data_IF_843050871108
#
_entry.id   IF_843050871108
#
_cell.length_a   1.000
_cell.length_b   1.000
_cell.length_c   1.000
_cell.angle_alpha   90.00
_cell.angle_beta   90.00
_cell.angle_gamma   90.00
#
_symmetry.space_group_name_H-M   'P 1'
#
loop_
_entity.id
_entity.type
_entity.pdbx_description
1 polymer ?
#
# COMPACT_ATOMS: atom_id res chain seq x y z
N UNK A 1 -19.41 -9.69 -3.19
CA UNK A 1 -18.88 -8.02 -2.09
C UNK A 1 -18.16 -7.39 -3.33
N UNK A 2 -18.11 -6.09 -2.96
CA UNK A 2 -17.86 -5.05 -3.97
C UNK A 2 -16.84 -4.04 -3.17
N UNK A 3 -15.59 -4.29 -3.19
CA UNK A 3 -14.54 -3.02 -2.80
C UNK A 3 -13.77 -2.39 -3.48
N UNK A 4 -13.55 -0.92 -3.31
CA UNK A 4 -13.08 -0.03 -3.65
C UNK A 4 -11.58 0.36 -3.18
N UNK A 5 -11.02 0.43 -3.92
CA UNK A 5 -9.03 0.61 -3.42
C UNK A 5 -9.01 1.24 -3.93
N UNK A 6 -8.35 2.50 -3.33
CA UNK A 6 -7.30 3.28 -3.73
C UNK A 6 -5.80 2.97 -3.20
N UNK A 7 -4.82 2.07 -4.66
CA UNK A 7 -3.88 1.40 -4.30
C UNK A 7 -2.45 2.68 -4.71
N UNK A 8 -1.30 2.72 -3.42
CA UNK A 8 -0.52 3.16 -3.74
C UNK A 8 0.43 2.73 -3.62
N UNK A 9 1.40 2.71 -5.13
CA UNK A 9 2.87 2.20 -5.17
C UNK A 9 4.14 3.04 -5.94
N UNK A 10 5.72 2.47 -5.56
CA UNK A 10 6.77 3.45 -6.05
C UNK A 10 6.80 2.57 -6.84
N UNK A 11 6.75 3.16 -8.06
CA UNK A 11 8.07 2.91 -9.20
C UNK A 11 9.03 3.01 -9.38
N UNK A 12 10.19 2.26 -10.16
CA UNK A 12 11.18 1.75 -10.31
C UNK A 12 11.77 3.39 -10.52
N UNK A 13 10.84 4.44 -11.24
CA UNK A 13 11.26 5.69 -11.44
C UNK A 13 11.42 6.81 -10.34
N UNK A 14 11.01 6.37 -9.05
CA UNK A 14 10.69 7.13 -8.19
C UNK A 14 9.80 8.11 -8.33
N UNK A 15 8.19 7.62 -8.53
CA UNK A 15 7.37 8.24 -8.92
C UNK A 15 6.43 7.66 -8.17
N UNK A 16 4.95 8.22 -7.90
CA UNK A 16 4.06 7.41 -6.66
C UNK A 16 3.12 6.81 -8.21
N UNK A 17 3.14 5.55 -8.02
CA UNK A 17 1.63 5.28 -9.09
C UNK A 17 0.47 5.08 -8.03
N UNK A 18 -1.06 6.03 -8.36
CA UNK A 18 -1.92 5.96 -8.08
C UNK A 18 -2.77 5.23 -8.81
N UNK A 19 -3.82 3.86 -8.29
CA UNK A 19 -4.63 3.22 -9.52
C UNK A 19 -5.99 3.51 -8.16
N UNK A 20 -7.25 3.04 -9.38
CA UNK A 20 -8.32 2.92 -7.96
C UNK A 20 -8.44 1.58 -8.85
N UNK A 21 -8.84 0.53 -7.67
CA UNK A 21 -8.90 -0.62 -8.00
C UNK A 21 -10.59 -1.25 -7.54
N UNK A 22 -11.40 -2.10 -8.44
CA UNK A 22 -12.68 -2.69 -7.75
C UNK A 22 -12.50 -3.57 -7.76
N UNK A 23 -12.43 -4.92 -6.29
CA UNK A 23 -12.74 -5.50 -6.28
C UNK A 23 -13.70 -6.38 -5.92
N UNK A 24 -14.05 -7.95 -6.54
CA UNK A 24 -15.74 -8.44 -6.48
C UNK A 24 -15.08 -9.89 -5.83
N UNK A 25 -16.06 -9.99 -4.84
CA UNK A 25 -15.88 -11.57 -4.52
C UNK A 25 -17.12 -12.42 -4.56
N UNK A 26 -17.30 -13.54 -5.05
CA UNK A 26 -18.54 -14.22 -5.11
C UNK A 26 -17.97 -15.48 -4.98
N UNK A 27 -18.95 -16.05 -3.70
CA UNK A 27 -18.08 -17.48 -3.05
C UNK A 27 -16.74 -16.96 -2.40
N UNK A 28 -15.54 -17.86 -3.37
CA UNK A 28 -14.37 -18.07 -3.05
C UNK A 28 -13.75 -16.99 -4.38
N UNK A 29 -14.18 -16.85 -4.77
CA UNK A 29 -13.70 -16.35 -6.55
C UNK A 29 -13.67 -14.97 -6.36
N UNK A 30 -12.59 -14.46 -6.52
CA UNK A 30 -12.22 -12.93 -6.52
C UNK A 30 -11.88 -12.58 -7.83
N UNK A 31 -12.40 -11.36 -8.25
CA UNK A 31 -11.93 -10.65 -9.68
C UNK A 31 -11.77 -9.05 -9.30
N UNK A 32 -11.55 -8.23 -10.60
CA UNK A 32 -10.99 -7.19 -10.18
C UNK A 32 -10.91 -6.73 -11.50
N UNK A 33 -11.52 -5.25 -11.52
CA UNK A 33 -11.42 -4.10 -12.46
C UNK A 33 -10.15 -2.89 -12.07
N UNK A 34 -9.23 -3.05 -13.05
CA UNK A 34 -8.64 -1.51 -13.24
C UNK A 34 -9.35 -0.36 -13.36
N UNK A 35 -9.48 0.53 -13.02
CA UNK A 35 -10.71 1.49 -12.92
C UNK A 35 -9.88 3.01 -13.52
N UNK A 36 -9.15 3.32 -13.01
CA UNK A 36 -8.52 4.64 -13.50
C UNK A 36 -6.90 4.58 -12.71
N UNK A 37 -5.72 5.18 -13.14
CA UNK A 37 -4.60 4.95 -12.80
C UNK A 37 -3.91 7.04 -13.17
N UNK A 38 -3.01 7.57 -12.15
CA UNK A 38 -2.06 8.21 -12.17
C UNK A 38 -0.64 8.44 -11.90
N UNK A 39 -0.10 8.90 -12.14
CA UNK A 39 1.55 9.30 -12.02
C UNK A 39 1.70 10.16 -10.96
N UNK A 40 2.50 10.61 -10.51
CA UNK A 40 3.03 11.63 -9.58
C UNK A 40 4.55 11.64 -9.44
N UNK A 41 5.47 12.62 -10.26
CA UNK A 41 6.23 12.58 -9.73
C UNK A 41 7.11 13.00 -8.67
N UNK A 42 8.04 13.07 -7.97
CA UNK A 42 8.80 13.36 -7.31
C UNK A 42 9.51 14.38 -7.06
N UNK A 43 9.18 15.66 -6.25
CA UNK A 43 10.13 16.60 -6.90
C UNK A 43 11.66 16.48 -6.38
N UNK A 44 12.39 16.99 -7.03
CA UNK A 44 13.95 16.50 -6.27
C UNK A 44 14.60 16.81 -5.35
N UNK A 45 13.70 17.54 -4.13
CA UNK A 45 14.15 17.33 -2.97
C UNK A 45 13.90 15.76 -2.32
N UNK A 46 12.99 15.33 -2.45
CA UNK A 46 12.33 14.06 -2.09
C UNK A 46 13.16 13.14 -2.56
N UNK A 47 13.84 13.32 -4.24
CA UNK A 47 14.42 12.24 -4.61
C UNK A 47 15.90 12.36 -4.24
N UNK A 48 16.38 13.24 -3.98
CA UNK A 48 18.18 13.34 -3.00
C UNK A 48 17.73 12.64 -1.44
N UNK A 49 16.78 13.00 -1.48
CA UNK A 49 16.41 12.12 0.20
C UNK A 49 16.30 10.85 0.12
N UNK A 50 15.41 10.57 -0.39
CA UNK A 50 15.33 8.91 -1.13
C UNK A 50 16.83 8.25 -1.54
N UNK A 51 17.55 9.07 -1.93
CA UNK A 51 19.13 8.59 -2.48
C UNK A 51 19.53 8.41 -1.26
N UNK A 52 19.38 8.69 0.13
CA UNK A 52 20.29 8.00 0.87
C UNK A 52 20.37 7.15 1.67
N UNK A 53 19.20 5.95 1.28
CA UNK A 53 19.12 4.60 1.03
C UNK A 53 18.97 4.90 2.91
N UNK A 54 20.07 3.71 3.60
CA UNK A 54 20.58 3.45 4.68
C UNK A 54 20.62 4.63 5.69
N UNK A 55 21.59 5.36 5.33
CA UNK A 55 22.21 6.32 5.58
C UNK A 55 21.42 7.19 6.72
N UNK A 56 20.68 7.40 6.91
CA UNK A 56 19.47 8.07 8.25
C UNK A 56 19.73 7.87 9.68
N UNK A 57 19.96 9.24 10.63
CA UNK A 57 19.67 9.07 11.86
C UNK A 57 17.96 8.84 11.89
N UNK A 58 17.73 8.00 13.45
CA UNK A 58 16.32 7.63 13.51
C UNK A 58 15.20 8.58 13.41
N UNK A 59 16.16 9.78 13.71
CA UNK A 59 15.20 11.17 13.71
C UNK A 59 14.31 11.71 12.63
N UNK A 60 15.85 11.70 11.66
CA UNK A 60 15.76 11.59 10.39
C UNK A 60 14.60 10.94 9.42
N UNK A 61 14.77 9.73 9.97
CA UNK A 61 14.45 8.75 9.06
C UNK A 61 12.56 9.01 9.54
N UNK A 62 12.36 9.08 10.86
CA UNK A 62 10.94 9.45 11.62
C UNK A 62 10.40 10.77 10.60
N UNK A 63 10.98 11.76 10.68
CA UNK A 63 10.46 12.90 10.02
C UNK A 63 10.39 12.86 8.15
N UNK A 64 11.54 12.20 7.99
CA UNK A 64 10.96 11.50 6.44
C UNK A 64 9.59 10.92 6.63
N UNK A 65 9.13 10.01 7.35
CA UNK A 65 8.41 9.01 7.10
C UNK A 65 7.29 9.82 7.54
N UNK A 66 7.14 10.40 8.44
CA UNK A 66 5.92 11.56 8.18
C UNK A 66 5.54 12.45 7.40
N UNK A 67 6.83 13.23 6.50
CA UNK A 67 6.41 14.14 5.36
C UNK A 67 6.22 13.41 4.51
N UNK A 68 6.43 11.90 4.29
CA UNK A 68 6.37 11.24 3.04
C UNK A 68 4.79 9.98 2.71
N UNK A 69 4.47 10.48 4.18
CA UNK A 69 3.06 9.76 4.68
C UNK A 69 1.88 11.17 3.81
N UNK A 70 1.91 12.60 4.24
CA UNK A 70 1.74 13.53 4.11
C UNK A 70 1.73 13.84 2.52
N UNK A 71 3.08 13.41 1.56
CA UNK A 71 2.59 13.26 0.34
C UNK A 71 2.04 12.44 -0.53
N UNK A 72 1.98 11.58 0.07
CA UNK A 72 1.08 10.36 -0.35
C UNK A 72 -0.43 10.74 -0.19
N UNK A 73 -0.61 11.42 1.03
CA UNK A 73 -1.96 11.93 1.35
C UNK A 73 -2.72 13.17 -0.02
N UNK A 74 -1.50 13.73 -0.10
CA UNK A 74 -2.02 15.09 -1.17
C UNK A 74 -2.08 14.80 -2.43
N UNK A 75 -1.31 13.73 -3.00
CA UNK A 75 -1.60 13.00 -4.21
C UNK A 75 -2.79 12.18 -3.93
N UNK A 76 -3.11 11.26 -3.23
CA UNK A 76 -4.19 10.81 -3.03
C UNK A 76 -5.85 11.51 -3.51
N UNK A 77 -6.02 12.62 -2.90
CA UNK A 77 -6.66 13.79 -2.75
C UNK A 77 -6.75 14.23 -3.95
N UNK A 78 -5.36 14.32 -4.70
CA UNK A 78 -5.20 14.80 -5.91
C UNK A 78 -5.88 13.72 -6.71
N UNK A 79 -5.36 12.49 -6.93
CA UNK A 79 -5.99 11.77 -7.85
C UNK A 79 -7.62 11.26 -7.80
N UNK A 80 -7.98 11.38 -6.65
CA UNK A 80 -9.50 11.36 -6.28
C UNK A 80 -10.17 12.62 -6.94
N UNK A 81 -9.53 13.68 -6.78
CA UNK A 81 -10.03 15.02 -7.64
C UNK A 81 -10.40 15.30 -9.03
N UNK A 82 -9.04 14.60 -9.24
CA UNK A 82 -8.93 14.76 -11.08
C UNK A 82 -9.11 13.79 -11.92
N UNK A 83 -9.80 12.57 -10.99
CA UNK A 83 -10.87 11.05 -11.77
C UNK A 83 -11.95 10.99 -11.10
N UNK A 84 -12.81 12.47 -10.31
CA UNK A 84 -14.07 12.61 -10.11
C UNK A 84 -14.36 11.36 -8.97
N UNK A 85 -13.72 10.66 -8.29
CA UNK A 85 -13.74 9.67 -7.17
C UNK A 85 -14.46 10.23 -5.78
N UNK A 86 -15.08 11.15 -6.05
CA UNK A 86 -15.27 11.27 -4.24
C UNK A 86 -16.36 10.48 -3.84
N UNK A 87 -16.29 10.26 -2.46
CA UNK A 87 -16.96 9.10 -1.87
C UNK A 87 -16.95 7.61 -2.49
N UNK A 88 -16.44 7.19 -3.23
CA UNK A 88 -15.99 5.98 -4.17
C UNK A 88 -15.27 5.23 -3.41
N UNK A 89 -13.77 6.04 -2.99
CA UNK A 89 -13.32 5.00 -2.42
C UNK A 89 -13.12 4.69 -1.41
N UNK A 90 -13.12 3.42 -0.45
CA UNK A 90 -13.17 2.57 0.61
C UNK A 90 -12.35 2.59 1.93
N UNK A 91 -10.94 2.20 1.21
CA UNK A 91 -10.12 2.05 1.57
C UNK A 91 -8.75 2.68 0.89
N UNK A 92 -7.67 3.38 1.34
CA UNK A 92 -6.02 3.26 0.90
C UNK A 92 -5.49 2.15 1.11
N UNK A 93 -4.62 1.58 -0.14
CA UNK A 93 -3.76 1.05 0.24
C UNK A 93 -2.41 0.92 -0.11
N UNK A 94 -1.43 1.47 1.27
CA UNK A 94 -0.05 1.94 1.01
C UNK A 94 1.12 0.86 1.54
N UNK A 95 1.59 0.37 0.73
CA UNK A 95 2.76 -0.80 0.89
C UNK A 95 4.08 -0.04 1.73
N UNK A 96 4.28 1.22 1.04
CA UNK A 96 5.53 2.12 2.05
C UNK A 96 6.45 2.11 0.72
N UNK A 97 7.44 2.92 0.83
CA UNK A 97 8.93 3.15 0.10
C UNK A 97 9.92 2.46 1.06
N UNK A 98 10.33 1.21 0.51
CA UNK A 98 11.33 0.23 1.26
C UNK A 98 12.76 0.99 0.91
N UNK A 99 13.45 1.95 1.93
CA UNK A 99 14.43 2.90 1.70
C UNK A 99 15.87 2.11 2.45
N UNK A 100 15.15 1.09 3.49
CA UNK A 100 16.35 0.29 4.49
C UNK A 100 16.20 -1.38 3.88
N UNK A 101 17.60 -1.66 3.72
CA UNK A 101 17.84 -3.08 2.93
C UNK A 101 17.47 -4.08 4.35
N UNK A 102 16.91 -5.06 3.47
CA UNK A 102 16.17 -6.03 4.70
C UNK A 102 15.34 -5.71 5.24
N UNK A 103 14.29 -4.69 5.60
CA UNK A 103 13.89 -3.99 6.72
C UNK A 103 12.27 -4.13 5.99
N UNK A 104 11.44 -5.07 7.30
CA UNK A 104 9.66 -5.00 7.23
C UNK A 104 9.20 -3.40 7.09
N UNK A 105 9.94 -2.56 7.86
CA UNK A 105 9.44 -1.20 7.39
C UNK A 105 9.98 -0.68 6.56
N UNK A 106 8.68 -0.07 6.47
CA UNK A 106 8.82 1.18 4.87
C UNK A 106 8.44 2.32 5.23
N UNK A 107 8.79 3.23 4.38
CA UNK A 107 8.58 4.92 4.47
C UNK A 107 7.13 5.00 3.57
N UNK A 108 6.34 5.82 4.71
CA UNK A 108 5.23 6.28 4.34
C UNK A 108 4.00 6.13 6.03
N UNK A 109 3.76 7.28 6.94
CA UNK A 109 3.01 7.47 7.45
C UNK A 109 1.38 7.32 7.19
N UNK A 110 1.29 5.78 7.13
CA UNK A 110 -0.41 5.58 7.35
C UNK A 110 -1.36 6.55 8.03
N UNK A 111 -0.73 6.87 9.03
CA UNK A 111 -1.60 7.07 10.20
C UNK A 111 -1.94 8.77 9.14
N UNK A 112 -0.66 9.45 9.16
CA UNK A 112 -0.87 10.65 7.81
C UNK A 112 -1.86 10.63 7.14
N UNK A 113 -1.68 9.74 6.13
CA UNK A 113 -2.83 9.30 5.47
C UNK A 113 -3.74 9.15 5.54
N UNK A 114 -4.62 8.14 6.23
CA UNK A 114 -5.90 8.38 6.78
C UNK A 114 -6.73 9.69 7.38
N UNK A 115 -5.65 10.54 8.27
CA UNK A 115 -5.87 11.58 8.93
C UNK A 115 -6.59 12.78 8.46
N UNK A 116 -5.40 13.20 6.85
CA UNK A 116 -5.88 14.10 6.01
C UNK A 116 -6.47 13.63 4.79
N UNK A 117 -7.00 12.40 4.27
CA UNK A 117 -7.99 11.64 3.40
C UNK A 117 -9.10 11.86 4.25
N UNK A 118 -8.99 11.69 5.05
CA UNK A 118 -10.57 11.15 6.02
C UNK A 118 -10.95 9.63 5.43
N UNK A 119 -10.38 9.01 4.98
CA UNK A 119 -10.23 7.60 4.29
C UNK A 119 -9.43 6.21 4.98
N UNK A 120 -9.84 5.40 5.67
CA UNK A 120 -9.57 4.51 5.98
C UNK A 120 -8.21 3.70 5.43
N UNK A 121 -6.73 3.79 5.76
CA UNK A 121 -6.04 3.14 5.31
C UNK A 121 -5.25 1.99 5.98
N UNK A 122 -5.04 1.18 5.37
CA UNK A 122 -3.90 0.07 5.19
C UNK A 122 -2.43 0.08 4.74
N UNK A 123 -1.56 -0.03 5.79
CA UNK A 123 -0.46 0.16 5.85
C UNK A 123 0.81 -0.89 5.90
N UNK A 124 1.80 -1.19 5.83
CA UNK A 124 2.83 -2.42 6.96
C UNK A 124 2.15 -3.62 6.64
N UNK A 125 2.29 -3.87 5.56
CA UNK A 125 1.78 -4.97 5.20
C UNK A 125 3.00 -6.13 5.54
N UNK A 126 4.06 -6.27 5.89
CA UNK A 126 4.84 -7.06 6.01
C UNK A 126 5.79 -7.47 7.00
N UNK A 127 5.10 -6.33 7.92
CA UNK A 127 5.54 -6.19 9.36
C UNK A 127 5.28 -7.51 10.80
N UNK A 128 4.37 -7.85 10.23
CA UNK A 128 3.83 -8.91 11.37
C UNK A 128 4.10 -10.30 10.78
N UNK A 129 4.75 -10.28 9.54
CA UNK A 129 5.25 -11.61 8.76
C UNK A 129 6.46 -11.65 8.91
N UNK A 130 7.19 -10.60 9.27
CA UNK A 130 8.27 -10.29 9.26
C UNK A 130 8.85 -10.86 11.24
N UNK A 131 7.78 -10.21 12.10
CA UNK A 131 7.66 -10.43 13.35
C UNK A 131 7.60 -12.26 13.66
N UNK A 132 7.21 -13.07 12.38
CA UNK A 132 6.99 -14.16 13.11
C UNK A 132 8.36 -14.71 11.99
N UNK A 133 9.01 -14.30 11.45
CA UNK A 133 10.37 -14.88 11.08
C UNK A 133 10.54 -15.33 9.66
N UNK A 134 9.51 -14.29 8.72
CA UNK A 134 9.54 -14.11 7.14
C UNK A 134 10.38 -13.64 6.62
N UNK A 135 10.70 -14.17 5.16
CA UNK A 135 11.58 -13.47 4.41
C UNK A 135 11.93 -11.65 4.13
N UNK A 136 11.09 -10.81 4.48
CA UNK A 136 10.21 -9.81 4.60
C UNK A 136 9.94 -9.45 2.70
N UNK A 137 10.21 -10.36 1.64
CA UNK A 137 9.56 -9.92 0.85
C UNK A 137 7.82 -10.23 0.37
N UNK A 138 7.71 -8.77 -0.89
CA UNK A 138 6.64 -8.38 -0.86
C UNK A 138 6.11 -9.99 -1.67
N UNK A 139 5.11 -10.84 -1.16
CA UNK A 139 5.02 -11.80 -1.92
C UNK A 139 3.14 -11.11 -3.04
N UNK A 140 3.26 -12.29 -3.75
CA UNK A 140 2.34 -11.72 -5.44
C UNK A 140 0.90 -13.04 -4.74
N UNK A 141 0.12 -12.68 -4.93
CA UNK A 141 -1.23 -13.61 -4.96
C UNK A 141 -1.56 -14.25 -6.18
N UNK A 142 -0.80 -14.31 -6.73
CA UNK A 142 -1.06 -14.70 -8.41
C UNK A 142 -2.11 -15.89 -8.59
N UNK A 143 -2.04 -16.83 -7.51
CA UNK A 143 -3.01 -18.11 -7.36
C UNK A 143 -4.04 -17.56 -6.92
N UNK A 144 -4.53 -16.65 -6.46
CA UNK A 144 -5.94 -16.52 -5.61
C UNK A 144 -6.01 -15.18 -6.43
N UNK A 145 -6.16 -14.00 -7.15
CA UNK A 145 -5.93 -13.03 -7.73
C UNK A 145 -5.31 -13.23 -8.85
N UNK A 146 -5.60 -14.09 -10.25
CA UNK A 146 -4.42 -14.11 -11.57
C UNK A 146 -4.90 -12.84 -12.36
N UNK A 147 -3.53 -12.07 -12.25
CA UNK A 147 -3.72 -10.53 -12.93
C UNK A 147 -2.60 -10.89 -14.38
N UNK A 148 -3.13 -11.01 -15.13
CA UNK A 148 -2.13 -11.23 -16.63
C UNK A 148 -1.55 -10.15 -17.27
N UNK A 149 -2.11 -8.55 -16.84
CA UNK A 149 -1.41 -7.34 -17.48
C UNK A 149 -0.02 -7.26 -16.63
N UNK A 150 0.66 -6.65 -16.83
CA UNK A 150 2.07 -6.79 -15.98
C UNK A 150 2.28 -5.58 -15.07
N UNK A 151 1.99 -4.54 -15.85
CA UNK A 151 1.76 -3.10 -15.75
C UNK A 151 0.56 -3.25 -14.39
N UNK A 152 -0.39 -3.77 -13.88
CA UNK A 152 -1.19 -3.92 -12.95
C UNK A 152 -1.65 -4.69 -12.20
N UNK A 153 -0.30 -5.42 -11.88
CA UNK A 153 0.29 -6.58 -11.26
C UNK A 153 0.15 -5.76 -9.62
N UNK A 154 0.94 -5.03 -9.71
CA UNK A 154 1.60 -3.89 -7.83
C UNK A 154 0.22 -3.41 -7.35
N UNK A 155 -0.74 -2.51 -8.22
CA UNK A 155 -1.62 -1.88 -7.62
C UNK A 155 -3.06 -3.24 -7.40
N UNK A 156 -2.81 -3.86 -8.34
CA UNK A 156 -4.41 -5.01 -7.97
C UNK A 156 -3.67 -5.68 -7.15
N UNK A 157 -2.56 -5.94 -6.24
CA UNK A 157 -2.23 -7.15 -5.40
C UNK A 157 -1.89 -6.08 -4.20
N UNK A 158 -1.68 -5.04 -4.33
CA UNK A 158 -1.36 -4.02 -3.01
C UNK A 158 -2.87 -3.61 -2.39
N UNK A 159 -4.09 -3.55 -3.47
CA UNK A 159 -5.26 -3.46 -3.38
C UNK A 159 -5.85 -4.82 -2.94
N UNK A 160 -5.82 -5.54 -3.22
CA UNK A 160 -6.14 -7.14 -2.78
C UNK A 160 -5.76 -7.05 -1.42
N UNK A 161 -4.08 -7.02 -0.55
CA UNK A 161 -4.04 -7.03 0.15
C UNK A 161 -4.71 -6.45 1.46
N UNK A 162 -4.76 -5.02 0.65
CA UNK A 162 -5.76 -4.14 1.80
C UNK A 162 -7.11 -4.93 2.19
N UNK A 163 -7.69 -5.36 1.14
CA UNK A 163 -9.00 -6.09 1.68
C UNK A 163 -8.69 -7.05 2.31
N UNK A 164 -7.69 -8.16 1.97
CA UNK A 164 -7.83 -9.61 2.72
C UNK A 164 -7.99 -8.62 4.80
N UNK A 165 -6.45 -7.92 4.79
CA UNK A 165 -6.49 -7.14 6.12
C UNK A 165 -7.78 -6.47 6.60
N UNK A 166 -8.47 -5.97 5.58
CA UNK A 166 -9.82 -5.43 6.12
C UNK A 166 -11.06 -5.86 6.30
N UNK A 167 -11.11 -7.68 6.16
CA UNK A 167 -11.72 -8.38 5.95
C UNK A 167 -11.16 -9.41 7.10
N UNK A 168 -9.86 -9.30 7.79
CA UNK A 168 -9.16 -10.24 8.95
C UNK A 168 -8.97 -11.60 8.26
N UNK A 169 -8.63 -11.52 7.03
CA UNK A 169 -8.47 -13.01 6.09
C UNK A 169 -6.37 -12.76 6.05
N UNK A 170 -5.91 -14.47 5.75
CA UNK A 170 -4.42 -14.13 5.71
C UNK A 170 -4.16 -13.53 4.50
N UNK A 171 -3.42 -12.70 4.73
CA UNK A 171 -2.78 -12.17 3.04
C UNK A 171 -1.31 -12.33 3.46
N UNK A 172 -1.12 -13.08 4.61
CA UNK A 172 0.86 -13.44 4.01
C UNK A 172 0.40 -15.09 4.58
N UNK A 173 1.57 -15.88 3.77
CA UNK A 173 1.10 -17.43 3.52
C UNK A 173 2.86 -17.24 4.37
N UNK A 174 3.05 -18.33 5.28
CA UNK A 174 3.89 -18.92 6.22
C UNK A 174 4.54 -20.06 4.50
N UNK A 175 4.10 -20.48 3.92
CA UNK A 175 4.35 -21.56 3.10
C UNK A 175 5.44 -20.83 1.68
N UNK A 176 5.38 -19.82 1.87
CA UNK A 176 5.83 -18.55 1.01
C UNK A 176 7.31 -17.89 1.55
N UNK A 177 6.80 -17.26 2.51
CA UNK A 177 7.64 -16.36 3.64
C UNK A 177 8.98 -16.69 4.18
N UNK A 178 8.27 -18.40 4.35
CA UNK A 178 9.19 -19.22 5.51
C UNK A 178 8.81 -18.49 7.01
N UNK A 179 7.56 -17.77 7.15
CA UNK A 179 7.02 -17.39 8.64
C UNK A 179 7.00 -18.06 9.22
N UNK A 180 6.50 -18.48 10.68
CA UNK A 180 6.13 -19.72 11.33
C UNK A 180 4.96 -19.74 11.24
N UNK A 181 4.14 -19.27 10.86
CA UNK A 181 2.60 -19.26 10.41
C UNK A 181 1.91 -18.36 9.31
N UNK A 182 0.83 -18.54 8.91
CA UNK A 182 0.29 -17.92 7.89
C UNK A 182 -0.13 -16.38 8.59
N UNK A 183 -0.22 -15.31 8.80
CA UNK A 183 -0.91 -14.30 8.99
C UNK A 183 -1.47 -12.65 8.53
N UNK A 184 -2.09 -11.83 9.32
CA UNK A 184 -2.84 -10.94 8.45
C UNK A 184 -2.10 -9.32 8.87
N UNK A 185 -1.29 -9.73 7.52
CA UNK A 185 -0.62 -8.13 7.51
C UNK A 185 -1.25 -7.05 7.29
N UNK A 186 -0.68 -6.39 7.68
CA UNK A 186 -1.10 -4.70 7.45
C UNK A 186 -1.53 -4.06 8.85
N UNK A 187 -0.92 -2.36 9.19
CA UNK A 187 -1.79 -2.02 9.89
C UNK A 187 -3.13 -1.35 9.33
N UNK A 188 -4.04 -1.30 10.20
CA UNK A 188 -5.24 -0.56 9.68
C UNK A 188 -5.46 0.81 10.51
N UNK A 189 -6.01 2.17 10.01
CA UNK A 189 -5.99 3.51 10.22
C UNK A 189 -7.10 3.75 10.22
N UNK A 190 -7.77 4.41 11.50
CA UNK A 190 -9.31 4.85 10.89
C UNK A 190 -9.35 6.44 10.47
N UNK A 191 -10.08 6.46 9.29
CA UNK A 191 -10.03 8.11 9.03
C UNK A 191 -11.27 8.82 8.97
N UNK A 192 -11.89 8.33 9.01
CA UNK A 192 -13.34 8.70 9.30
C UNK A 192 -13.48 9.19 10.92
N UNK A 193 -14.31 10.52 10.74
CA UNK A 193 -14.71 11.07 11.96
C UNK A 193 -16.07 10.74 12.19
N UNK A 194 -16.69 10.39 13.89
CA UNK A 194 -18.06 9.60 14.15
C UNK A 194 -18.51 11.12 14.25
#
# INVERSE_FOLDING_TARGET
>A
MVYRVLALVDSWKRELVAGFVQLEVSGKNWSYELKATARFEYDQHLKERISKGDGWSAAEYLQLHSDYGKLLAGCSNQFIRDKELQYQIQLIASPGLPLINNSAYTLGDGAAIAAITGINTVSDFKVMDAALGGSNQQLAYQTILPVTNADEIELVHTAFFAVLRWREENNMMAGQTGAGRDSIGGAVWIGQEW
#
